data_IF_877974046344
#
_entry.id   IF_877974046344
#
_cell.length_a   1.000
_cell.length_b   1.000
_cell.length_c   1.000
_cell.angle_alpha   90.00
_cell.angle_beta   90.00
_cell.angle_gamma   90.00
#
_symmetry.space_group_name_H-M   'P 1'
#
loop_
_entity.id
_entity.type
_entity.pdbx_description
1 polymer ?
#
# COMPACT_ATOMS: atom_id res chain seq x y z
N UNK A 1 -16.10 -13.82 -18.97
CA UNK A 1 -15.02 -13.42 -17.82
C UNK A 1 -14.89 -12.10 -18.48
N UNK A 2 -14.51 -10.77 -17.78
CA UNK A 2 -14.49 -9.55 -18.62
C UNK A 2 -12.45 -9.31 -18.33
N UNK A 3 -11.89 -9.50 -19.91
CA UNK A 3 -10.62 -8.75 -20.36
C UNK A 3 -9.46 -8.15 -19.03
N UNK A 4 -8.75 -8.11 -18.41
CA UNK A 4 -7.89 -7.33 -18.31
C UNK A 4 -7.32 -6.04 -19.22
N UNK A 5 -7.26 -4.91 -18.31
CA UNK A 5 -6.84 -4.04 -19.01
C UNK A 5 -5.20 -3.76 -19.54
N UNK A 6 -5.34 -3.56 -20.07
CA UNK A 6 -3.51 -3.58 -20.96
C UNK A 6 -3.26 -2.44 -21.23
N UNK A 7 -1.57 -2.15 -21.60
CA UNK A 7 -0.98 -1.30 -22.12
C UNK A 7 -0.48 -1.85 -23.15
N UNK A 8 -0.45 -1.05 -24.29
CA UNK A 8 0.12 -0.93 -25.46
C UNK A 8 1.52 -2.58 -25.62
N UNK A 9 2.36 -2.38 -24.68
CA UNK A 9 2.80 -3.95 -24.49
C UNK A 9 1.99 -5.16 -24.01
N UNK A 10 1.17 -4.93 -23.81
CA UNK A 10 0.31 -6.46 -22.96
C UNK A 10 0.08 -6.14 -21.30
N UNK A 11 1.18 -5.47 -20.88
CA UNK A 11 0.98 -5.66 -19.42
C UNK A 11 -0.45 -5.09 -18.72
N UNK A 12 -0.92 -5.69 -17.94
CA UNK A 12 -1.92 -5.13 -17.18
C UNK A 12 -1.83 -3.70 -16.41
N UNK A 13 -3.37 -3.16 -16.98
CA UNK A 13 -3.38 -1.85 -16.41
C UNK A 13 -4.76 -1.87 -15.30
N UNK A 14 -4.50 -0.41 -14.71
CA UNK A 14 -5.23 -0.08 -13.65
C UNK A 14 -6.53 0.81 -14.25
N UNK A 15 -7.41 0.26 -15.55
CA UNK A 15 -8.17 2.01 -15.79
C UNK A 15 -9.32 1.51 -15.43
N UNK A 16 -10.10 0.76 -14.52
CA UNK A 16 -11.17 0.68 -13.64
C UNK A 16 -11.37 1.64 -12.43
N UNK A 17 -12.47 2.02 -12.46
CA UNK A 17 -12.54 2.77 -11.57
C UNK A 17 -12.41 1.61 -10.08
N UNK A 18 -12.48 2.33 -8.76
CA UNK A 18 -11.98 1.18 -7.99
C UNK A 18 -12.73 1.55 -6.65
N UNK A 19 -13.89 0.94 -5.81
CA UNK A 19 -14.44 1.14 -4.77
C UNK A 19 -13.03 1.69 -3.39
N UNK A 20 -13.74 2.28 -2.31
CA UNK A 20 -12.97 2.90 -1.11
C UNK A 20 -11.66 1.59 -0.57
N UNK A 21 -11.97 0.02 -1.16
CA UNK A 21 -11.11 -1.15 -0.73
C UNK A 21 -10.27 -1.55 -1.77
N UNK A 22 -10.14 -0.63 -3.32
CA UNK A 22 -9.69 -0.99 -4.08
C UNK A 22 -9.67 -2.48 -4.71
N UNK A 23 -11.31 -2.65 -4.60
CA UNK A 23 -11.71 -3.37 -5.63
C UNK A 23 -12.31 -3.14 -6.87
N UNK A 24 -11.52 -3.52 -8.01
CA UNK A 24 -12.01 -3.13 -9.17
C UNK A 24 -13.95 -2.94 -9.67
N UNK A 25 -14.23 -2.25 -10.20
CA UNK A 25 -15.50 -1.57 -10.17
C UNK A 25 -16.07 -1.68 -11.93
N UNK A 26 -17.20 -2.14 -12.37
CA UNK A 26 -17.61 -1.82 -14.05
C UNK A 26 -16.85 -0.61 -14.42
N UNK A 27 -16.22 -1.16 -15.92
CA UNK A 27 -16.04 0.77 -16.86
C UNK A 27 -17.36 1.39 -16.71
N UNK A 28 -17.16 2.71 -16.18
CA UNK A 28 -18.63 3.68 -15.68
C UNK A 28 -19.12 3.74 -15.02
N UNK A 29 -18.74 2.80 -13.97
CA UNK A 29 -18.83 3.09 -12.63
C UNK A 29 -18.46 4.10 -11.76
N UNK A 30 -19.22 4.97 -10.67
CA UNK A 30 -18.70 5.62 -9.97
C UNK A 30 -17.51 4.80 -8.89
N UNK A 31 -16.90 5.57 -8.90
CA UNK A 31 -15.46 5.02 -7.54
C UNK A 31 -15.21 5.98 -6.86
N UNK A 32 -13.83 5.63 -6.45
CA UNK A 32 -13.30 6.65 -5.67
C UNK A 32 -12.04 7.53 -6.49
N UNK A 33 -12.05 7.99 -6.36
CA UNK A 33 -10.69 9.14 -7.39
C UNK A 33 -9.77 8.12 -7.10
N UNK A 34 -8.65 8.17 -8.56
CA UNK A 34 -7.81 7.58 -8.47
C UNK A 34 -6.64 8.16 -8.26
N UNK A 35 -5.24 7.94 -7.91
CA UNK A 35 -3.87 8.99 -8.12
C UNK A 35 -3.77 8.35 -9.32
N UNK A 36 -3.16 9.97 -10.23
CA UNK A 36 -2.63 9.92 -11.29
C UNK A 36 -1.15 9.15 -11.32
N UNK A 37 -1.32 8.49 -12.98
CA UNK A 37 -0.62 7.87 -13.09
C UNK A 37 1.14 8.54 -13.22
N UNK A 38 1.19 9.53 -13.06
CA UNK A 38 2.41 10.52 -13.45
C UNK A 38 2.53 11.32 -12.32
N UNK A 39 2.02 10.71 -10.86
CA UNK A 39 2.43 10.93 -9.42
C UNK A 39 3.57 10.87 -9.19
N UNK A 40 4.42 11.74 -8.78
CA UNK A 40 5.87 11.41 -8.26
C UNK A 40 5.81 12.47 -7.18
N UNK A 41 5.12 11.33 -5.30
CA UNK A 41 5.77 12.53 -4.61
C UNK A 41 6.88 12.25 -3.90
N UNK A 42 7.31 13.22 -3.48
CA UNK A 42 8.46 13.40 -2.38
C UNK A 42 7.99 12.31 -1.35
N UNK A 43 9.54 12.19 -0.09
CA UNK A 43 9.38 11.49 1.00
C UNK A 43 8.03 11.88 1.81
N UNK A 44 8.40 12.85 2.10
CA UNK A 44 7.66 13.34 3.05
C UNK A 44 5.56 13.56 2.55
N UNK A 45 5.77 13.55 1.48
CA UNK A 45 4.82 14.11 0.73
C UNK A 45 3.91 12.77 0.58
N UNK A 46 4.68 11.69 0.43
CA UNK A 46 4.41 10.03 -0.10
C UNK A 46 4.02 9.70 1.73
N UNK A 47 4.42 9.94 3.03
CA UNK A 47 4.39 9.00 4.04
C UNK A 47 2.99 10.00 4.86
N UNK A 48 3.10 11.29 4.35
CA UNK A 48 2.06 11.91 4.97
C UNK A 48 0.35 11.65 4.13
N UNK A 49 0.44 11.69 3.04
CA UNK A 49 -0.55 11.33 2.47
C UNK A 49 -1.12 9.47 2.30
N UNK A 50 -0.19 8.52 3.01
CA UNK A 50 -0.16 7.32 3.20
C UNK A 50 -0.70 7.49 4.59
N UNK A 51 -0.20 8.37 5.70
CA UNK A 51 -1.17 8.23 6.92
C UNK A 51 -2.36 8.92 6.97
N UNK A 52 -2.64 9.52 6.32
CA UNK A 52 -4.13 10.04 6.10
C UNK A 52 -4.96 9.03 5.43
N UNK A 53 -4.88 8.34 4.02
CA UNK A 53 -5.48 7.24 3.35
C UNK A 53 -5.38 6.03 5.06
N UNK A 54 -4.42 5.53 5.43
CA UNK A 54 -4.64 4.51 6.19
C UNK A 54 -5.43 4.96 7.18
N UNK A 55 -5.57 6.32 7.43
CA UNK A 55 -6.61 6.31 8.54
C UNK A 55 -7.79 6.53 8.27
N UNK A 56 -8.47 6.66 6.66
CA UNK A 56 -9.31 6.82 6.31
C UNK A 56 -9.85 5.12 5.70
N UNK A 57 -8.65 4.29 6.49
CA UNK A 57 -9.71 3.03 6.08
C UNK A 57 -9.31 2.61 4.30
N UNK A 58 -8.07 3.41 4.01
CA UNK A 58 -7.80 3.11 2.61
C UNK A 58 -6.51 2.33 2.29
N UNK A 59 -5.79 0.89 2.64
CA UNK A 59 -4.93 1.09 2.48
C UNK A 59 -4.32 0.57 0.81
N UNK A 60 -5.19 0.34 -0.06
CA UNK A 60 -5.20 0.17 -1.32
C UNK A 60 -4.84 1.47 -2.02
N UNK A 61 -5.34 2.57 -1.57
CA UNK A 61 -4.96 3.97 -1.79
C UNK A 61 -3.08 4.53 -1.41
N UNK A 62 -3.53 4.20 -0.42
CA UNK A 62 -1.97 4.26 0.35
C UNK A 62 -1.07 3.50 -0.86
N UNK A 63 -1.42 2.02 -0.91
CA UNK A 63 -0.07 1.40 -1.57
C UNK A 63 0.20 1.82 -2.53
N UNK A 64 -0.53 2.92 -3.46
CA UNK A 64 -0.34 3.38 -4.74
C UNK A 64 0.45 5.12 -4.81
N UNK A 65 0.25 5.47 -3.64
CA UNK A 65 1.26 6.31 -3.23
C UNK A 65 2.43 5.93 -3.17
N UNK A 66 2.88 4.68 -2.28
CA UNK A 66 4.07 4.32 -2.24
C UNK A 66 4.78 3.89 -3.27
N UNK A 67 3.82 3.56 -4.44
CA UNK A 67 4.57 2.83 -5.38
C UNK A 67 4.37 4.06 -6.48
N UNK A 68 3.95 5.24 -6.19
CA UNK A 68 4.19 6.82 -7.20
C UNK A 68 5.90 6.86 -6.79
N UNK A 69 5.93 6.98 -4.92
CA UNK A 69 7.25 7.25 -4.40
C UNK A 69 8.56 6.39 -5.17
N UNK A 70 8.46 4.95 -4.76
CA UNK A 70 9.28 3.75 -5.22
C UNK A 70 9.47 4.59 -6.52
N UNK A 71 8.76 4.95 -7.40
CA UNK A 71 8.95 4.61 -9.17
C UNK A 71 10.28 5.72 -9.25
N UNK A 72 10.18 7.14 -8.27
CA UNK A 72 11.14 7.93 -8.68
C UNK A 72 11.98 8.49 -7.03
N UNK A 73 12.11 7.12 -6.67
CA UNK A 73 13.18 7.31 -5.08
C UNK A 73 14.68 7.07 -5.56
N UNK A 74 15.29 7.23 -4.61
CA UNK A 74 17.16 7.17 -4.95
C UNK A 74 16.72 5.95 -4.97
N UNK A 75 18.33 5.08 -5.02
CA UNK A 75 18.61 3.52 -5.63
C UNK A 75 18.18 3.05 -3.98
N UNK A 76 18.87 3.68 -3.62
CA UNK A 76 18.79 3.68 -1.72
C UNK A 76 17.78 3.39 -0.87
N UNK A 77 16.45 3.98 -1.97
CA UNK A 77 15.18 4.06 -0.89
C UNK A 77 14.27 3.19 -1.84
N UNK A 78 14.43 2.38 -2.61
CA UNK A 78 13.74 1.86 -3.68
C UNK A 78 12.97 0.58 -2.37
N UNK A 79 13.97 -0.27 -1.78
CA UNK A 79 13.66 -1.22 -0.95
C UNK A 79 12.27 -1.08 0.15
N UNK A 80 12.48 -0.07 0.54
CA UNK A 80 12.19 0.86 1.93
C UNK A 80 10.34 0.75 1.27
N UNK A 81 10.40 1.65 0.15
CA UNK A 81 9.38 2.13 -0.92
C UNK A 81 8.20 1.00 -1.24
N UNK A 82 9.18 0.31 -1.94
CA UNK A 82 8.22 -0.97 -1.94
C UNK A 82 8.04 -1.97 -1.04
N UNK A 83 8.23 -2.24 -0.02
CA UNK A 83 8.32 -2.83 1.05
C UNK A 83 6.88 -1.71 1.87
N UNK A 84 6.98 -0.96 1.92
CA UNK A 84 5.78 -0.40 2.48
C UNK A 84 4.83 0.15 1.61
N UNK A 85 4.77 0.09 0.17
CA UNK A 85 3.69 -0.49 -0.71
C UNK A 85 3.31 -1.92 -0.54
N UNK A 86 4.21 -3.04 -0.31
CA UNK A 86 3.41 -4.40 -0.41
C UNK A 86 2.75 -4.70 1.54
N UNK A 87 3.47 -3.95 1.97
CA UNK A 87 2.35 -3.92 3.61
C UNK A 87 1.36 -3.44 3.27
N UNK A 88 1.07 -2.49 2.62
CA UNK A 88 -0.53 -1.84 2.35
C UNK A 88 -1.66 -2.96 1.15
N UNK A 89 -0.36 -3.38 0.49
CA UNK A 89 -1.41 -4.43 -0.56
C UNK A 89 -1.80 -5.26 0.38
N UNK A 90 -1.01 -6.02 1.83
CA UNK A 90 -1.17 -6.91 2.95
C UNK A 90 -2.70 -6.87 3.29
N UNK A 91 -2.65 -5.17 4.05
CA UNK A 91 -3.33 -4.80 4.67
C UNK A 91 -4.79 -4.65 3.86
N UNK A 92 -5.13 -4.24 2.99
CA UNK A 92 -6.13 -4.29 1.40
C UNK A 92 -6.59 -5.97 1.50
N UNK A 93 -5.28 -7.02 1.70
CA UNK A 93 -5.96 -8.17 1.53
C UNK A 93 -6.78 -8.62 2.83
N UNK A 94 -6.15 -8.07 3.92
CA UNK A 94 -6.84 -8.30 5.27
C UNK A 94 -8.79 -7.86 5.30
N UNK A 95 -8.75 -6.68 4.99
CA UNK A 95 -10.08 -6.51 4.38
C UNK A 95 -11.12 -6.86 3.63
N UNK A 96 -10.11 -7.53 2.59
CA UNK A 96 -11.06 -8.49 1.51
C UNK A 96 -11.34 -9.87 1.93
N UNK A 97 -10.44 -10.22 3.49
CA UNK A 97 -11.02 -11.66 3.38
C UNK A 97 -9.94 -12.88 3.26
N UNK A 98 -8.70 -12.59 2.73
CA UNK A 98 -7.83 -12.83 1.94
C UNK A 98 -6.65 -13.02 2.39
N UNK A 99 -6.56 -14.39 4.12
CA UNK A 99 -5.75 -13.89 5.01
C UNK A 99 -4.22 -14.77 4.75
N UNK A 100 -4.09 -15.84 3.68
CA UNK A 100 -3.05 -15.93 3.16
C UNK A 100 -2.06 -15.36 2.22
N UNK A 101 -2.85 -14.65 1.32
CA UNK A 101 -2.29 -13.08 0.28
C UNK A 101 -1.93 -12.14 1.63
N UNK A 102 -2.66 -11.94 2.79
CA UNK A 102 -2.46 -11.17 3.91
C UNK A 102 -0.64 -11.28 4.14
N UNK A 103 -0.63 -12.23 4.62
CA UNK A 103 0.35 -13.04 5.44
C UNK A 103 1.44 -12.74 4.72
N UNK A 104 2.01 -13.34 3.45
CA UNK A 104 2.79 -13.44 2.10
C UNK A 104 3.38 -11.85 2.14
N UNK A 105 2.00 -11.13 1.53
CA UNK A 105 2.57 -9.76 1.20
C UNK A 105 3.55 -8.73 2.32
N UNK A 106 2.61 -9.23 3.63
CA UNK A 106 2.71 -8.52 4.64
C UNK A 106 4.20 -9.03 5.30
N UNK A 107 5.05 -10.02 5.23
CA UNK A 107 5.94 -10.55 5.67
C UNK A 107 7.31 -10.43 4.45
N UNK A 108 7.11 -9.91 3.26
CA UNK A 108 7.99 -9.89 2.42
C UNK A 108 7.95 -7.96 2.33
N UNK A 109 6.88 -7.43 2.55
CA UNK A 109 7.29 -6.00 3.07
C UNK A 109 7.99 -5.45 4.19
N UNK A 110 7.89 -6.51 5.23
CA UNK A 110 8.82 -6.13 6.52
C UNK A 110 9.91 -6.85 6.23
N UNK A 111 10.50 -7.62 5.30
CA UNK A 111 11.63 -8.18 5.03
C UNK A 111 12.56 -7.00 4.33
N UNK A 112 11.54 -6.37 3.38
CA UNK A 112 12.14 -5.38 2.80
C UNK A 112 12.59 -3.72 3.48
N UNK A 113 11.92 -3.63 4.67
CA UNK A 113 12.13 -2.88 5.51
C UNK A 113 12.90 -2.41 6.64
N UNK A 114 12.88 -3.76 6.93
CA UNK A 114 13.41 -3.67 8.49
C UNK A 114 14.95 -3.78 8.70
N UNK A 115 15.80 -2.84 7.84
CA UNK A 115 16.50 -2.54 7.80
C UNK A 115 17.07 -1.12 7.84
N UNK A 116 15.54 -0.67 7.33
CA UNK A 116 15.88 1.16 7.40
C UNK A 116 15.77 1.71 8.60
N UNK A 117 15.88 1.12 9.84
CA UNK A 117 15.88 1.98 11.18
C UNK A 117 14.56 2.07 11.94
N UNK A 118 14.31 3.34 12.64
CA UNK A 118 13.12 3.21 13.26
C UNK A 118 12.40 4.82 12.44
N UNK A 119 10.78 4.32 12.23
CA UNK A 119 10.09 3.61 13.00
C UNK A 119 10.21 2.04 11.79
N UNK A 120 10.72 1.90 10.62
CA UNK A 120 10.91 0.61 9.59
C UNK A 120 10.59 -0.14 10.44
N UNK A 121 12.02 -0.65 11.25
CA UNK A 121 12.38 -1.71 11.70
C UNK A 121 11.07 -2.38 12.46
N UNK A 122 9.97 -1.33 13.45
CA UNK A 122 8.97 -1.80 14.25
C UNK A 122 7.73 -1.81 13.69
N UNK A 123 7.64 -1.38 12.38
CA UNK A 123 6.77 -1.79 11.20
C UNK A 123 7.05 -3.43 10.98
N UNK A 124 8.05 -3.41 10.44
CA UNK A 124 8.35 -4.71 10.07
C UNK A 124 7.86 -6.09 10.82
N UNK A 125 8.05 -5.08 12.28
CA UNK A 125 8.05 -6.26 13.05
C UNK A 125 6.28 -6.91 13.68
N UNK A 126 5.88 -5.37 13.73
CA UNK A 126 4.03 -5.85 13.74
C UNK A 126 3.79 -6.02 12.13
N UNK A 127 4.06 -5.71 11.44
CA UNK A 127 3.87 -5.95 10.25
C UNK A 127 3.72 -7.65 9.86
N UNK A 128 4.58 -8.76 10.54
CA UNK A 128 4.60 -10.11 10.57
C UNK A 128 3.97 -10.60 11.21
N UNK A 129 3.69 -10.11 12.24
CA UNK A 129 2.32 -10.45 13.73
C UNK A 129 0.76 -10.23 13.23
N UNK A 130 0.23 -9.85 11.96
CA UNK A 130 -0.69 -8.88 11.21
C UNK A 130 -1.42 -9.83 10.54
N UNK A 131 -1.05 -10.95 9.95
CA UNK A 131 -2.03 -11.82 9.53
C UNK A 131 -3.42 -12.16 9.78
N UNK A 132 -2.97 -12.48 11.24
CA UNK A 132 -4.88 -12.73 11.60
C UNK A 132 -5.55 -12.33 11.94
N UNK A 133 -5.24 -10.48 12.57
CA UNK A 133 -5.65 -9.30 12.93
C UNK A 133 -6.62 -9.11 11.95
N UNK A 134 -7.56 -8.32 12.92
CA UNK A 134 -8.68 -7.48 12.23
C UNK A 134 -8.14 -6.43 11.78
N UNK A 135 -9.10 -6.32 10.04
CA UNK A 135 -8.34 -5.12 9.34
C UNK A 135 -8.12 -4.22 9.47
N UNK A 136 -9.17 -3.54 10.73
CA UNK A 136 -9.26 -2.13 11.05
C UNK A 136 -8.07 -2.13 11.94
N UNK A 137 -7.95 -2.95 12.83
CA UNK A 137 -7.11 -2.53 14.36
C UNK A 137 -5.23 -2.84 13.29
N UNK A 138 -5.36 -4.22 11.89
CA UNK A 138 -4.07 -3.79 11.71
C UNK A 138 -3.59 -2.52 10.89
N UNK A 139 -4.79 -2.22 9.82
CA UNK A 139 -4.28 -0.59 9.53
C UNK A 139 -4.03 0.77 10.40
N UNK A 140 -4.88 0.44 11.33
CA UNK A 140 -4.16 1.67 12.60
C UNK A 140 -2.99 0.88 13.46
N UNK A 141 -2.71 -0.39 13.39
CA UNK A 141 -1.22 -0.28 13.68
C UNK A 141 -0.11 0.12 13.04
N UNK A 142 -0.10 0.36 12.00
CA UNK A 142 0.48 0.84 10.65
C UNK A 142 0.44 2.05 10.60
N UNK A 143 -1.12 2.78 10.59
CA UNK A 143 -0.70 4.45 10.73
C UNK A 143 -0.26 4.78 11.89
N UNK A 144 -0.70 4.19 12.83
CA UNK A 144 0.28 4.88 14.06
C UNK A 144 1.96 4.67 14.57
N UNK A 145 2.27 3.82 13.01
CA UNK A 145 3.97 3.54 13.66
C UNK A 145 4.59 4.73 12.56
N UNK A 146 3.43 4.35 11.32
CA UNK A 146 4.68 6.00 10.98
C UNK A 146 3.93 7.35 10.79
N UNK A 147 3.24 7.50 11.77
CA UNK A 147 2.92 8.89 12.71
C UNK A 147 3.87 8.99 13.68
N UNK A 148 4.24 7.38 14.62
CA UNK A 148 5.30 7.62 15.40
C UNK A 148 6.44 9.03 14.91
N UNK A 149 6.66 10.08 15.35
CA UNK A 149 7.77 11.14 14.90
C UNK A 149 8.83 10.15 14.84
N UNK A 150 9.59 10.33 13.48
CA UNK A 150 10.73 10.68 13.40
C UNK A 150 11.33 11.70 13.75
N UNK A 151 11.39 11.69 15.35
CA UNK A 151 12.29 12.77 15.95
C UNK A 151 13.67 12.78 16.27
#
# INVERSE_FOLDING_TARGET
>A
MIPRDRDPEGRPRNRRPRDAFGRPLPHGAEGVERIPDDYAPSAAEALSEARRLLGEGRPFHAHEVFEGRWKNSPAGERELWQGLAQICVGLTHLQRGNRRGAAALLARGADRIEGYGAPYGEIARTARTLGDADAGAAVAAVRDLLEAPGR
#
